data_IF_351534595104
#
_entry.id   IF_351534595104
#
_cell.length_a   1.000
_cell.length_b   1.000
_cell.length_c   1.000
_cell.angle_alpha   90.00
_cell.angle_beta   90.00
_cell.angle_gamma   90.00
#
_symmetry.space_group_name_H-M   'P 1'
#
loop_
_entity.id
_entity.type
_entity.pdbx_description
1 polymer ?
#
# COMPACT_ATOMS: atom_id res chain seq x y z
N UNK A 1 -8.37 0.40 -4.82
CA UNK A 1 -7.37 0.80 -4.84
C UNK A 1 -6.62 1.87 -5.30
N UNK A 2 -5.74 1.94 -4.42
CA UNK A 2 -5.04 3.82 -4.28
C UNK A 2 -3.66 4.09 -4.76
N UNK A 3 -2.91 4.86 -5.53
CA UNK A 3 -1.57 4.73 -5.56
C UNK A 3 -0.68 4.79 -4.39
N UNK A 4 0.14 4.10 -4.40
CA UNK A 4 0.98 4.83 -2.71
C UNK A 4 2.57 4.87 -3.58
N UNK A 5 2.48 6.19 -3.28
CA UNK A 5 4.75 6.02 -3.30
C UNK A 5 5.35 5.29 -2.58
N UNK A 6 5.82 5.16 -3.54
CA UNK A 6 6.87 4.07 -3.29
C UNK A 6 8.13 4.80 -2.75
N UNK A 7 9.18 4.33 -1.24
CA UNK A 7 9.78 4.96 -1.05
C UNK A 7 11.06 5.37 -1.44
N UNK A 8 12.27 6.14 -1.94
CA UNK A 8 13.08 6.31 -2.54
C UNK A 8 14.45 5.76 -2.21
N UNK A 9 14.19 5.21 -0.84
CA UNK A 9 15.27 4.16 -0.53
C UNK A 9 15.00 2.50 -0.84
N UNK A 10 13.89 2.59 -1.74
CA UNK A 10 13.37 0.79 -2.31
C UNK A 10 14.26 0.53 -3.50
N UNK A 11 14.10 -0.65 -3.44
CA UNK A 11 14.76 -1.70 -4.79
C UNK A 11 14.02 -1.63 -5.56
N UNK A 12 12.68 -0.82 -5.53
CA UNK A 12 11.55 -0.83 -6.60
C UNK A 12 11.87 0.55 -8.05
N UNK A 13 11.49 -0.06 -9.14
CA UNK A 13 11.59 0.60 -9.70
C UNK A 13 10.75 1.66 -10.98
N UNK A 14 10.05 2.06 -9.40
CA UNK A 14 8.84 2.83 -10.21
C UNK A 14 8.50 3.48 -9.14
N UNK A 15 7.74 4.70 -9.67
CA UNK A 15 7.70 6.07 -8.15
C UNK A 15 6.41 5.56 -7.47
N UNK A 16 5.36 5.05 -7.69
CA UNK A 16 3.81 4.07 -7.20
C UNK A 16 3.72 3.01 -7.78
N UNK A 17 3.07 2.05 -6.68
CA UNK A 17 2.39 1.12 -6.73
C UNK A 17 0.79 0.90 -6.43
N UNK A 18 0.13 0.31 -6.83
CA UNK A 18 -1.09 0.14 -6.13
C UNK A 18 -1.42 -0.66 -5.11
N UNK A 19 -1.81 -0.26 -4.24
CA UNK A 19 -2.39 -1.14 -2.70
C UNK A 19 -3.58 -1.14 -2.24
N UNK A 20 -3.96 -2.05 -1.58
CA UNK A 20 -5.54 -1.65 -1.17
C UNK A 20 -5.40 -1.23 0.27
N UNK A 21 -5.74 -0.04 0.42
CA UNK A 21 -6.20 0.21 1.68
C UNK A 21 -7.68 0.50 2.41
N UNK A 22 -8.16 -0.69 2.03
CA UNK A 22 -9.65 -1.39 2.66
C UNK A 22 -8.92 -1.97 3.58
N UNK A 23 -9.04 -1.47 5.13
CA UNK A 23 -8.83 -2.18 6.54
C UNK A 23 -10.06 -3.27 6.41
N UNK A 24 -11.71 -3.45 5.97
CA UNK A 24 -11.92 -4.82 6.02
C UNK A 24 -11.98 -5.83 5.16
N UNK A 25 -10.86 -5.73 4.38
CA UNK A 25 -10.43 -6.54 3.22
C UNK A 25 -10.24 -7.91 3.60
N UNK A 26 -10.63 -9.33 3.73
CA UNK A 26 -10.36 -10.16 4.30
C UNK A 26 -8.98 -10.69 4.40
N UNK A 27 -8.16 -10.48 2.94
CA UNK A 27 -6.65 -10.82 2.80
C UNK A 27 -6.17 -9.93 4.36
N UNK A 28 -6.31 -8.40 4.35
CA UNK A 28 -5.56 -7.70 5.29
C UNK A 28 -6.21 -8.19 6.60
N UNK A 29 -6.95 -8.25 7.24
CA UNK A 29 -8.08 -8.82 8.24
C UNK A 29 -7.52 -10.13 8.75
N UNK A 30 -7.27 -11.26 8.02
CA UNK A 30 -6.46 -12.51 8.72
C UNK A 30 -5.05 -12.41 8.30
N UNK A 31 -4.62 -11.49 8.27
CA UNK A 31 -3.03 -11.26 8.03
C UNK A 31 -2.29 -11.34 9.70
N UNK A 32 -3.71 -10.30 10.42
CA UNK A 32 -3.24 -10.09 11.44
C UNK A 32 -3.20 -11.15 12.30
N UNK A 33 -3.95 -12.08 12.30
CA UNK A 33 -4.25 -13.37 12.94
C UNK A 33 -3.08 -14.14 12.48
N UNK A 34 -3.07 -14.83 11.02
CA UNK A 34 -1.60 -14.61 10.59
C UNK A 34 -0.15 -14.74 11.46
N UNK A 35 -0.02 -13.86 11.02
CA UNK A 35 1.35 -13.08 11.76
C UNK A 35 1.41 -13.42 13.15
N UNK A 36 0.26 -13.26 14.06
CA UNK A 36 0.31 -13.23 15.50
C UNK A 36 0.86 -14.84 16.37
N UNK A 37 -0.21 -15.89 15.07
CA UNK A 37 -0.22 -17.25 15.33
C UNK A 37 1.09 -17.60 15.29
N UNK A 38 1.29 -17.47 14.12
CA UNK A 38 2.41 -18.49 13.38
C UNK A 38 3.94 -17.77 14.07
N UNK A 39 3.60 -16.08 14.09
CA UNK A 39 5.09 -15.53 14.61
C UNK A 39 5.32 -14.94 15.43
N UNK A 40 4.20 -14.44 16.27
CA UNK A 40 3.70 -13.86 17.60
C UNK A 40 4.28 -12.18 17.14
N UNK A 41 3.89 -12.14 15.88
CA UNK A 41 4.60 -10.84 15.52
C UNK A 41 2.98 -10.00 15.19
N UNK A 42 2.79 -8.86 16.00
CA UNK A 42 2.26 -7.28 15.46
C UNK A 42 2.03 -7.23 14.15
N UNK A 43 2.06 -7.54 12.79
CA UNK A 43 2.07 -7.06 11.66
C UNK A 43 0.90 -8.28 10.81
N UNK A 44 1.04 -7.39 9.87
CA UNK A 44 -0.11 -8.13 8.57
C UNK A 44 -0.21 -7.80 6.93
N UNK A 45 -0.11 -7.58 5.99
CA UNK A 45 -0.42 -7.64 4.68
C UNK A 45 -1.07 -6.91 3.97
N UNK A 46 -0.93 -6.08 3.50
CA UNK A 46 -1.43 -5.14 2.55
C UNK A 46 -1.27 -5.76 1.06
N UNK A 47 -2.66 -5.97 -0.09
CA UNK A 47 -2.41 -6.56 -1.15
C UNK A 47 -1.53 -5.38 -2.13
N UNK A 48 -0.53 -5.28 -2.93
CA UNK A 48 0.38 -4.42 -3.78
C UNK A 48 0.20 -4.96 -5.06
N UNK A 49 0.25 -4.24 -6.06
CA UNK A 49 0.56 -4.48 -7.36
C UNK A 49 1.38 -3.44 -7.91
N UNK A 50 2.22 -3.72 -8.65
CA UNK A 50 3.17 -3.48 -9.83
C UNK A 50 2.57 -3.04 -10.55
N UNK A 51 2.86 -1.16 -11.50
CA UNK A 51 1.86 -0.44 -12.21
C UNK A 51 2.55 -1.34 -13.80
N UNK A 52 4.08 -1.50 -13.76
CA UNK A 52 4.69 -1.94 -14.53
C UNK A 52 4.70 -3.33 -15.65
N UNK A 53 4.91 -4.27 -14.08
CA UNK A 53 5.05 -5.84 -14.35
C UNK A 53 3.78 -6.16 -14.25
N UNK A 54 2.24 -6.01 -13.58
CA UNK A 54 1.24 -6.47 -13.01
C UNK A 54 1.52 -7.61 -12.03
N UNK A 55 2.91 -7.27 -11.38
CA UNK A 55 2.99 -8.31 -10.22
C UNK A 55 2.07 -8.14 -8.91
N UNK A 56 1.66 -9.06 -8.28
CA UNK A 56 0.86 -8.99 -7.00
C UNK A 56 1.69 -9.65 -6.20
N UNK A 57 1.74 -8.26 -5.00
CA UNK A 57 2.83 -8.71 -3.90
C UNK A 57 2.34 -8.51 -2.33
N UNK A 58 2.49 -9.35 -1.49
CA UNK A 58 2.15 -8.75 -0.37
C UNK A 58 3.10 -7.26 0.51
N UNK A 59 2.41 -6.56 0.94
CA UNK A 59 3.32 -5.40 1.30
C UNK A 59 2.90 -5.11 2.75
N UNK A 60 4.21 -5.49 3.55
CA UNK A 60 4.13 -5.97 5.13
C UNK A 60 3.77 -4.69 5.88
N UNK A 61 2.90 -4.22 6.97
CA UNK A 61 2.42 -3.03 7.55
C UNK A 61 2.29 -4.18 8.93
N UNK A 62 2.61 -2.55 10.45
CA UNK A 62 2.72 -2.97 11.27
C UNK A 62 1.46 -2.08 12.68
N UNK A 63 0.54 -1.57 11.42
CA UNK A 63 -0.47 -0.89 11.98
C UNK A 63 -1.11 -0.70 10.90
N UNK A 64 -2.52 -0.92 11.21
CA UNK A 64 -3.84 -0.11 10.54
C UNK A 64 -3.32 1.45 9.65
N UNK A 65 -2.71 2.31 9.90
CA UNK A 65 -2.37 3.47 9.16
C UNK A 65 -0.59 3.37 8.95
N UNK A 66 0.04 2.10 9.04
CA UNK A 66 1.02 2.43 7.92
C UNK A 66 0.88 2.14 7.07
N UNK A 67 1.42 3.21 5.79
CA UNK A 67 2.07 3.63 4.38
C UNK A 67 0.29 4.43 4.17
N UNK A 68 -0.21 4.47 5.03
CA UNK A 68 -1.22 5.68 4.44
C UNK A 68 -1.10 6.96 3.91
N UNK A 69 0.46 7.37 4.53
CA UNK A 69 0.72 8.84 4.84
C UNK A 69 1.48 9.24 2.93
N UNK A 70 1.28 7.49 2.71
CA UNK A 70 2.16 7.83 0.87
C UNK A 70 0.76 7.35 0.03
N UNK A 71 -0.32 7.57 0.68
CA UNK A 71 -1.10 7.85 -0.30
C UNK A 71 -0.99 8.81 -1.28
N UNK A 72 -1.09 8.57 -2.92
CA UNK A 72 -1.41 9.58 -3.69
C UNK A 72 -2.45 9.87 -4.26
N UNK A 73 -3.15 10.76 -3.33
CA UNK A 73 -4.72 11.31 -3.71
C UNK A 73 -4.49 12.18 -5.11
N UNK A 74 -5.10 11.57 -6.07
CA UNK A 74 -5.09 12.40 -7.09
C UNK A 74 -6.22 13.31 -7.39
N UNK A 75 -5.52 14.74 -6.76
CA UNK A 75 -6.75 15.73 -6.58
C UNK A 75 -6.23 16.04 -8.16
N UNK A 76 -7.58 16.16 -8.93
CA UNK A 76 -7.59 17.03 -10.40
C UNK A 76 -7.39 18.28 -9.59
N UNK A 77 -6.78 19.15 -9.67
CA UNK A 77 -6.79 20.41 -9.17
C UNK A 77 -5.30 21.05 -9.81
N UNK A 78 -4.98 20.46 -10.68
CA UNK A 78 -3.78 21.26 -12.03
C UNK A 78 -4.03 21.49 -12.65
N UNK A 79 -5.70 21.70 -12.90
CA UNK A 79 -6.02 22.79 -14.21
C UNK A 79 -6.79 23.46 -13.77
N UNK A 80 -6.06 24.44 -13.52
CA UNK A 80 -5.86 26.11 -13.05
C UNK A 80 -5.12 26.89 -12.51
N UNK A 81 -3.73 26.87 -13.20
CA UNK A 81 -2.80 28.13 -12.84
C UNK A 81 -2.64 28.51 -14.54
N UNK A 82 -2.91 29.74 -15.40
CA UNK A 82 -3.49 30.91 -14.41
C UNK A 82 -3.23 31.99 -15.49
N UNK A 83 -4.14 32.68 -15.91
CA UNK A 83 -3.71 33.97 -16.65
C UNK A 83 -2.63 33.81 -17.87
#
# INVERSE_FOLDING_TARGET
>A
MDKWRVPEASTWDTEFHYVCFNDECPYFVRGWSWMQEKYQAKASYRHCIDPVTGCSRPLPVWSLTALKDGIIYNNNADSEKGN
#
